data_IF_372626482857
#
_entry.id   IF_372626482857
#
_cell.length_a   1.000
_cell.length_b   1.000
_cell.length_c   1.000
_cell.angle_alpha   90.00
_cell.angle_beta   90.00
_cell.angle_gamma   90.00
#
_symmetry.space_group_name_H-M   'P 1'
#
loop_
_entity.id
_entity.type
_entity.pdbx_description
1 polymer ?
#
# COMPACT_ATOMS: atom_id res chain seq x y z
N UNK A 1 -14.07 7.82 10.31
CA UNK A 1 -13.20 7.64 11.30
C UNK A 1 -11.58 7.47 10.49
N UNK A 2 -10.68 7.12 10.77
CA UNK A 2 -9.50 7.14 10.02
C UNK A 2 -8.88 7.36 11.06
N UNK A 3 -7.49 6.27 10.80
CA UNK A 3 -6.11 6.16 11.16
C UNK A 3 -4.99 7.13 10.41
N UNK A 4 -3.95 7.40 11.28
CA UNK A 4 -2.84 7.89 10.15
C UNK A 4 -1.87 7.62 10.95
N UNK A 5 -0.84 7.03 10.02
CA UNK A 5 0.42 6.13 10.21
C UNK A 5 1.72 6.97 9.19
N UNK A 6 2.24 7.37 10.38
CA UNK A 6 3.60 8.40 9.58
C UNK A 6 5.02 8.00 10.67
N UNK A 7 5.77 8.03 9.98
CA UNK A 7 7.39 7.80 10.69
C UNK A 7 7.39 8.86 12.03
N UNK A 8 6.62 9.50 12.26
CA UNK A 8 6.77 10.85 13.11
C UNK A 8 6.15 10.06 14.90
N UNK A 9 5.21 9.01 14.63
CA UNK A 9 5.24 8.48 15.78
C UNK A 9 4.91 6.54 16.18
N UNK A 10 6.81 6.11 16.24
CA UNK A 10 6.89 4.62 16.01
C UNK A 10 6.16 4.01 17.24
N UNK A 11 5.68 4.79 18.20
CA UNK A 11 5.44 4.11 19.77
C UNK A 11 3.74 3.74 19.14
N UNK A 12 2.71 4.73 18.27
CA UNK A 12 1.48 4.53 18.16
C UNK A 12 1.87 3.64 17.06
N UNK A 13 2.77 2.96 16.41
CA UNK A 13 2.93 2.48 14.76
C UNK A 13 2.00 1.53 14.88
N UNK A 14 2.63 0.45 16.11
CA UNK A 14 2.23 -0.67 15.82
C UNK A 14 0.73 -1.22 17.12
N UNK A 15 0.45 -0.06 17.17
CA UNK A 15 -1.20 -0.08 17.56
C UNK A 15 -1.85 -0.39 16.68
N UNK A 16 -1.85 1.07 15.80
CA UNK A 16 -2.49 1.65 14.30
C UNK A 16 -2.73 0.02 13.61
N UNK A 17 -1.55 -0.42 13.48
CA UNK A 17 -1.18 -1.64 12.42
C UNK A 17 -1.57 -2.70 12.83
N UNK A 18 -1.92 -2.83 14.35
CA UNK A 18 -2.53 -3.83 15.16
C UNK A 18 -4.14 -4.22 15.18
N UNK A 19 -4.71 -2.60 14.54
CA UNK A 19 -5.76 -2.60 14.62
C UNK A 19 -6.65 -2.25 13.15
N UNK A 20 -5.66 -2.41 12.07
CA UNK A 20 -5.65 -1.72 10.77
C UNK A 20 -6.33 -2.84 9.54
N UNK A 21 -6.01 -4.23 10.61
CA UNK A 21 -7.35 -5.15 9.58
C UNK A 21 -8.80 -5.53 10.48
N UNK A 22 -8.83 -4.45 11.22
CA UNK A 22 -10.15 -4.65 11.64
C UNK A 22 -11.53 -3.83 10.99
N UNK A 23 -12.56 -4.92 10.14
CA UNK A 23 -14.10 -4.63 9.69
C UNK A 23 -14.17 -2.96 9.74
N UNK A 24 -14.53 -2.00 8.62
CA UNK A 24 -14.29 -0.70 8.13
C UNK A 24 -13.36 0.04 9.16
N UNK A 25 -12.02 -0.99 9.32
CA UNK A 25 -11.00 0.51 9.57
C UNK A 25 -10.69 0.81 8.20
N UNK A 26 -9.80 2.33 8.97
CA UNK A 26 -9.72 2.75 7.59
C UNK A 26 -8.35 3.68 8.10
N UNK A 27 -7.25 3.25 7.39
CA UNK A 27 -5.37 3.57 7.80
C UNK A 27 -5.07 4.45 6.14
N UNK A 28 -4.58 5.87 6.72
CA UNK A 28 -3.91 6.10 5.69
C UNK A 28 -2.59 6.06 5.93
N UNK A 29 -1.64 5.79 5.29
CA UNK A 29 -0.30 5.11 5.56
C UNK A 29 1.18 6.33 4.59
N UNK A 30 2.04 6.52 5.06
CA UNK A 30 3.34 6.44 3.88
C UNK A 30 3.50 5.01 3.73
N UNK A 31 4.03 5.38 2.32
CA UNK A 31 4.77 4.04 1.73
C UNK A 31 5.59 3.04 2.24
N UNK A 32 5.89 3.65 3.49
CA UNK A 32 7.25 3.07 4.35
C UNK A 32 6.73 2.74 5.56
N UNK A 33 5.58 3.26 5.91
CA UNK A 33 4.73 3.15 7.20
C UNK A 33 4.68 1.53 7.53
N UNK A 34 5.18 1.54 8.37
CA UNK A 34 4.43 -0.42 9.15
C UNK A 34 5.23 -1.68 8.10
N UNK A 35 6.75 -0.97 7.38
CA UNK A 35 6.83 -2.32 6.58
C UNK A 35 7.47 -3.24 7.82
N UNK A 36 8.02 -4.74 7.24
CA UNK A 36 7.81 -5.15 8.24
C UNK A 36 7.04 -5.84 9.13
N UNK A 37 5.61 -5.25 9.26
CA UNK A 37 4.90 -5.74 10.16
C UNK A 37 3.68 -6.24 9.07
N UNK A 38 2.84 -7.66 9.53
CA UNK A 38 1.84 -8.00 9.24
C UNK A 38 0.40 -7.50 9.59
N UNK A 39 -0.69 -6.98 9.24
CA UNK A 39 -1.74 -6.58 9.08
C UNK A 39 -2.77 -7.89 8.77
N UNK A 40 -2.99 -7.99 10.38
CA UNK A 40 -3.72 -9.80 10.50
C UNK A 40 -5.62 -8.98 10.61
N UNK A 41 -6.13 -9.85 9.77
CA UNK A 41 -7.86 -9.63 9.45
C UNK A 41 -8.46 -10.25 10.72
N UNK A 42 -9.69 -8.99 11.16
CA UNK A 42 -9.70 -9.08 12.49
C UNK A 42 -8.98 -8.35 13.56
N UNK A 43 -7.94 -7.38 13.16
CA UNK A 43 -6.99 -7.14 14.20
C UNK A 43 -6.13 -8.13 14.84
N UNK A 44 -5.27 -7.52 15.68
CA UNK A 44 -4.12 -8.78 16.06
C UNK A 44 -4.53 -8.82 17.61
N UNK A 45 -5.49 -10.13 17.84
CA UNK A 45 -5.29 -10.65 19.02
C UNK A 45 -4.87 -10.69 19.98
N UNK A 46 -2.99 -10.66 19.76
CA UNK A 46 -2.44 -11.04 20.65
C UNK A 46 -1.73 -10.13 21.14
N UNK A 47 -1.90 -8.63 20.41
CA UNK A 47 -1.77 -7.53 20.93
C UNK A 47 -2.68 -6.85 21.54
N UNK A 48 -4.13 -7.35 21.76
CA UNK A 48 -4.90 -6.71 22.14
C UNK A 48 -4.96 -7.42 23.32
N UNK A 49 -4.69 -8.77 23.56
CA UNK A 49 -4.46 -9.44 24.74
C UNK A 49 -3.60 -8.91 25.78
N UNK A 50 -2.40 -8.56 24.94
CA UNK A 50 -1.45 -8.02 25.71
C UNK A 50 -1.33 -6.57 26.26
N UNK A 51 -2.02 -5.92 25.73
CA UNK A 51 -2.51 -4.52 26.50
C UNK A 51 -3.68 -4.65 27.50
N UNK A 52 -4.31 -5.46 27.61
CA UNK A 52 -5.10 -5.84 28.86
C UNK A 52 -4.24 -5.98 29.89
N UNK A 53 -3.25 -6.61 29.86
CA UNK A 53 -3.16 -7.36 31.31
C UNK A 53 -3.23 -8.59 31.49
N UNK A 54 -3.13 -8.79 33.26
CA UNK A 54 -3.50 -10.47 33.22
C UNK A 54 -5.76 -10.17 33.51
N UNK A 55 -5.93 -11.14 33.00
CA UNK A 55 -7.38 -11.61 32.42
C UNK A 55 -7.48 -12.42 32.91
N UNK A 56 -8.91 -12.90 33.04
CA UNK A 56 -9.30 -14.11 33.64
C UNK A 56 -9.16 -15.45 32.31
N UNK A 57 -9.65 -16.39 32.25
CA UNK A 57 -9.55 -17.18 31.39
C UNK A 57 -10.92 -17.09 30.41
N UNK A 58 -12.01 -16.67 30.93
CA UNK A 58 -13.50 -16.58 30.67
C UNK A 58 -13.79 -15.22 29.67
N UNK A 59 -12.99 -14.33 30.09
CA UNK A 59 -12.56 -12.46 29.15
C UNK A 59 -11.18 -13.07 28.30
N UNK A 60 -10.22 -13.98 27.89
CA UNK A 60 -9.16 -14.31 26.94
C UNK A 60 -9.84 -15.26 25.82
N UNK A 61 -11.27 -16.31 26.68
CA UNK A 61 -11.95 -16.72 25.38
C UNK A 61 -13.30 -15.70 25.06
N UNK A 62 -13.41 -14.91 25.13
CA UNK A 62 -14.83 -14.19 24.93
C UNK A 62 -14.02 -13.23 23.86
N UNK A 63 -12.99 -12.91 24.45
CA UNK A 63 -12.38 -11.94 23.06
C UNK A 63 -11.62 -12.69 22.00
N UNK A 64 -11.24 -13.45 21.68
CA UNK A 64 -10.54 -14.67 21.29
C UNK A 64 -11.98 -15.16 20.06
N UNK A 65 -12.99 -15.55 20.60
CA UNK A 65 -14.48 -15.81 20.19
C UNK A 65 -15.05 -14.16 19.23
N UNK A 66 -15.25 -13.19 19.78
CA UNK A 66 -15.30 -11.89 19.22
C UNK A 66 -14.33 -11.25 18.16
N UNK A 67 -12.65 -11.84 18.55
CA UNK A 67 -11.75 -11.53 16.93
C UNK A 67 -12.04 -12.55 15.75
N UNK A 68 -12.47 -13.89 16.41
CA UNK A 68 -13.11 -14.59 15.27
C UNK A 68 -13.94 -14.33 14.61
N UNK A 69 -15.04 -13.82 15.00
CA UNK A 69 -16.35 -13.09 14.44
C UNK A 69 -15.58 -12.06 13.78
N UNK A 70 -14.87 -11.03 13.83
CA UNK A 70 -14.33 -10.17 12.82
C UNK A 70 -13.55 -10.74 12.41
N UNK A 71 -12.77 -11.62 12.54
CA UNK A 71 -12.21 -12.40 11.48
C UNK A 71 -13.00 -12.63 9.88
N UNK A 72 -13.87 -13.26 10.41
CA UNK A 72 -15.08 -14.05 9.43
C UNK A 72 -15.34 -12.61 8.47
N UNK A 73 -15.83 -11.80 8.90
CA UNK A 73 -16.49 -10.51 8.42
C UNK A 73 -15.49 -10.11 7.39
N UNK A 74 -14.36 -9.63 7.82
CA UNK A 74 -13.33 -9.01 6.82
C UNK A 74 -13.14 -10.07 5.53
N UNK A 75 -13.14 -11.33 5.74
CA UNK A 75 -12.66 -12.56 5.04
C UNK A 75 -14.05 -12.61 3.80
N UNK A 76 -15.41 -12.65 4.47
CA UNK A 76 -16.68 -12.49 3.88
C UNK A 76 -16.37 -11.11 3.12
N UNK A 77 -16.01 -10.36 3.47
CA UNK A 77 -16.04 -8.93 2.32
C UNK A 77 -14.64 -8.75 1.36
N UNK A 78 -13.75 -9.85 1.40
CA UNK A 78 -13.01 -10.00 0.77
C UNK A 78 -11.11 -9.68 1.05
N UNK A 79 -11.23 -9.46 2.13
CA UNK A 79 -9.83 -9.37 2.87
C UNK A 79 -9.34 -7.66 2.97
N UNK A 80 -8.45 -6.86 3.33
CA UNK A 80 -7.46 -6.17 2.67
C UNK A 80 -7.68 -5.24 1.47
N UNK A 81 -7.99 -4.21 1.54
CA UNK A 81 -8.03 -3.51 0.15
C UNK A 81 -6.72 -2.61 0.14
N UNK A 82 -6.15 -2.61 -0.40
CA UNK A 82 -4.82 -1.42 -0.45
C UNK A 82 -5.44 -0.80 -1.68
N UNK A 83 -5.06 0.83 -1.32
CA UNK A 83 -5.29 1.85 -2.54
C UNK A 83 -3.94 2.18 -2.12
N UNK A 84 -3.59 2.84 -3.65
CA UNK A 84 -2.60 3.39 -4.04
C UNK A 84 -2.57 4.51 -4.31
N UNK A 85 -2.17 5.91 -3.89
CA UNK A 85 -2.71 7.11 -4.62
C UNK A 85 -1.79 7.90 -5.55
N UNK A 86 -0.78 7.27 -5.55
CA UNK A 86 0.87 7.30 -6.48
C UNK A 86 1.27 6.07 -6.88
N UNK A 87 2.25 5.63 -7.82
CA UNK A 87 3.11 5.10 -8.34
C UNK A 87 4.25 5.78 -7.66
N UNK A 88 5.09 4.77 -7.47
CA UNK A 88 6.14 5.15 -7.05
C UNK A 88 7.49 4.50 -8.01
N UNK A 89 8.50 5.32 -8.23
CA UNK A 89 9.22 5.27 -9.26
C UNK A 89 10.26 4.00 -9.66
N UNK A 90 9.94 3.11 -8.74
CA UNK A 90 10.21 1.56 -8.37
C UNK A 90 9.02 0.66 -8.51
N UNK A 91 9.17 -0.52 -8.69
CA UNK A 91 8.00 -1.27 -9.24
C UNK A 91 8.31 -2.31 -8.17
N UNK A 92 9.20 -2.51 -7.92
CA UNK A 92 9.48 -3.54 -6.34
C UNK A 92 8.36 -2.77 -5.11
N UNK A 93 8.38 -1.06 -5.31
CA UNK A 93 8.00 -0.43 -4.28
C UNK A 93 6.61 -1.02 -4.15
N UNK A 94 6.27 -0.51 -5.16
CA UNK A 94 4.68 -0.93 -5.68
C UNK A 94 4.50 -2.16 -5.77
N UNK A 95 4.92 -3.22 -5.82
CA UNK A 95 5.23 -4.40 -5.26
C UNK A 95 4.55 -4.72 -4.03
N UNK A 96 5.39 -4.10 -3.04
CA UNK A 96 5.71 -4.16 -2.10
C UNK A 96 4.46 -3.57 -1.15
N UNK A 97 3.84 -3.03 -1.78
CA UNK A 97 2.84 -2.36 -1.19
C UNK A 97 1.28 -2.86 -1.67
N UNK A 98 1.73 -4.11 -2.73
CA UNK A 98 0.26 -5.04 -3.28
C UNK A 98 0.57 -5.83 -2.48
N UNK A 99 1.81 -6.38 -2.04
CA UNK A 99 1.94 -8.01 -1.07
C UNK A 99 1.57 -7.46 0.41
N UNK A 100 0.82 -5.74 0.89
CA UNK A 100 0.45 -6.18 2.37
C UNK A 100 -1.07 -6.71 2.28
N UNK A 101 -1.75 -7.30 1.26
CA UNK A 101 -2.77 -7.88 1.08
C UNK A 101 -2.59 -8.74 0.69
N UNK A 102 -3.57 -9.96 0.71
CA UNK A 102 -3.45 -11.02 0.81
C UNK A 102 -2.14 -12.42 0.81
N UNK A 103 -1.46 -11.84 2.29
CA UNK A 103 -0.47 -12.14 3.18
C UNK A 103 -1.14 -13.64 3.78
N UNK A 104 -0.31 -14.77 3.83
CA UNK A 104 -0.83 -16.09 4.41
C UNK A 104 -1.69 -16.76 3.69
N UNK A 105 -2.15 -15.92 2.46
CA UNK A 105 -3.41 -16.98 1.80
C UNK A 105 -4.70 -16.20 2.20
N UNK A 106 -4.59 -14.85 2.91
CA UNK A 106 -5.62 -14.32 2.93
C UNK A 106 -6.07 -13.77 1.88
N UNK A 107 -7.56 -13.76 1.68
CA UNK A 107 -8.04 -13.04 0.47
C UNK A 107 -7.44 -11.19 0.43
N UNK A 108 -7.39 -10.57 -0.76
CA UNK A 108 -7.09 -9.39 -0.96
C UNK A 108 -7.27 -8.60 -1.89
N UNK A 109 -7.21 -7.28 -2.04
CA UNK A 109 -7.27 -6.59 -3.63
C UNK A 109 -6.07 -5.24 -3.50
N UNK A 110 -6.38 -4.99 -4.28
CA UNK A 110 -5.32 -3.17 -4.46
C UNK A 110 -5.62 -3.11 -5.62
N UNK A 111 -5.58 -1.51 -5.62
CA UNK A 111 -5.83 -0.86 -6.53
C UNK A 111 -4.83 0.35 -6.54
N UNK A 112 -4.31 1.26 -7.76
CA UNK A 112 -3.99 2.41 -7.88
C UNK A 112 -4.67 3.62 -8.26
N UNK A 113 -5.00 4.79 -8.22
CA UNK A 113 -5.41 5.83 -8.34
C UNK A 113 -4.38 7.01 -8.56
N UNK A 114 -4.29 7.57 -9.67
CA UNK A 114 -2.75 7.93 -10.23
C UNK A 114 -3.21 9.23 -10.81
N UNK A 115 -2.73 10.38 -10.96
CA UNK A 115 -2.68 11.57 -11.27
C UNK A 115 -1.46 11.77 -13.00
N UNK A 116 -2.09 12.33 -13.90
CA UNK A 116 -1.34 12.60 -14.82
C UNK A 116 -0.11 13.40 -14.57
N UNK A 117 -0.66 14.47 -13.08
CA UNK A 117 0.48 15.37 -12.47
C UNK A 117 1.35 14.65 -11.65
N UNK A 118 1.42 13.46 -11.41
CA UNK A 118 2.20 12.92 -10.82
C UNK A 118 3.96 12.64 -11.02
N UNK A 119 4.47 12.93 -10.29
CA UNK A 119 5.63 13.10 -10.89
C UNK A 119 6.34 11.63 -11.74
N UNK A 120 5.98 10.80 -11.55
CA UNK A 120 6.27 9.47 -12.49
C UNK A 120 5.51 9.99 -13.89
N UNK A 121 4.33 10.31 -13.66
CA UNK A 121 3.90 10.93 -14.92
C UNK A 121 4.45 11.79 -16.18
N UNK A 122 4.57 12.89 -15.06
CA UNK A 122 5.50 14.02 -15.68
C UNK A 122 6.33 13.76 -16.73
N UNK A 123 7.59 13.20 -15.51
CA UNK A 123 8.88 12.49 -16.36
C UNK A 123 8.60 12.10 -17.48
N UNK A 124 7.95 11.06 -17.73
CA UNK A 124 8.21 10.29 -19.07
C UNK A 124 6.81 9.94 -19.55
N UNK A 125 5.18 9.99 -19.36
CA UNK A 125 4.09 10.29 -19.66
C UNK A 125 3.56 11.39 -20.05
N UNK A 126 3.91 12.45 -19.71
CA UNK A 126 2.68 13.68 -19.99
C UNK A 126 2.11 13.36 -21.58
N UNK A 127 3.13 13.93 -22.52
CA UNK A 127 2.98 14.56 -23.86
C UNK A 127 2.39 13.43 -25.01
N UNK A 128 2.61 12.08 -24.39
CA UNK A 128 1.80 10.79 -25.43
C UNK A 128 0.57 10.30 -24.87
N UNK A 129 0.17 10.52 -23.33
CA UNK A 129 -0.76 10.16 -22.68
C UNK A 129 -1.81 11.31 -22.94
N UNK A 130 -1.57 12.76 -22.50
CA UNK A 130 -2.07 13.94 -22.86
C UNK A 130 -2.91 14.03 -24.84
N UNK A 131 -2.08 13.32 -25.58
CA UNK A 131 -2.48 13.75 -27.07
C UNK A 131 -3.16 12.24 -27.21
N UNK A 132 -3.44 11.22 -26.33
CA UNK A 132 -4.55 10.70 -26.23
C UNK A 132 -5.54 11.05 -25.73
N UNK A 133 -5.97 11.26 -24.86
CA UNK A 133 -7.17 12.25 -23.87
C UNK A 133 -7.66 12.90 -24.55
N UNK A 134 -6.93 13.58 -25.33
CA UNK A 134 -7.36 14.61 -26.38
C UNK A 134 -8.07 14.19 -27.57
N UNK A 135 -7.70 13.23 -27.99
CA UNK A 135 -8.09 12.47 -29.28
C UNK A 135 -9.22 11.25 -28.66
N UNK A 136 -9.46 11.14 -27.63
CA UNK A 136 -10.40 10.10 -26.58
C UNK A 136 -11.52 11.04 -26.32
N UNK A 137 -11.89 12.58 -26.22
CA UNK A 137 -12.85 13.40 -25.89
C UNK A 137 -12.89 13.53 -24.60
N UNK A 138 -11.99 12.66 -23.80
CA UNK A 138 -12.80 12.74 -22.19
C UNK A 138 -12.88 14.50 -21.54
N UNK A 139 -13.64 14.34 -20.54
CA UNK A 139 -13.64 15.45 -20.10
C UNK A 139 -13.14 15.12 -19.02
N UNK A 140 -12.30 16.29 -18.38
CA UNK A 140 -11.17 16.85 -16.97
C UNK A 140 -12.17 16.36 -15.61
N UNK A 141 -11.48 15.18 -14.82
CA UNK A 141 -12.32 14.31 -14.16
C UNK A 141 -12.59 12.98 -14.38
N UNK A 142 -12.48 12.32 -15.36
CA UNK A 142 -12.91 11.38 -15.92
C UNK A 142 -11.69 10.29 -15.43
N UNK A 143 -12.38 8.76 -14.82
CA UNK A 143 -10.97 8.09 -14.18
C UNK A 143 -10.85 7.27 -15.54
N UNK A 144 -9.57 6.99 -15.93
CA UNK A 144 -9.15 6.37 -17.41
C UNK A 144 -8.69 4.62 -16.88
N UNK A 145 -9.69 3.57 -16.97
CA UNK A 145 -9.16 2.35 -17.13
C UNK A 145 -8.79 1.44 -18.21
N UNK A 146 -7.76 1.74 -18.73
CA UNK A 146 -7.23 1.43 -19.97
C UNK A 146 -5.67 0.44 -19.76
N UNK A 147 -5.89 -0.73 -20.38
CA UNK A 147 -4.48 -1.38 -20.30
C UNK A 147 -3.60 -1.06 -20.75
N UNK A 148 -3.75 -0.05 -22.08
CA UNK A 148 -2.44 0.77 -22.73
C UNK A 148 -1.46 2.00 -21.90
N UNK A 149 -2.89 2.54 -20.89
CA UNK A 149 -2.38 3.40 -19.45
C UNK A 149 -1.19 2.48 -18.65
N UNK A 150 -1.72 1.57 -18.27
CA UNK A 150 -1.17 0.48 -17.23
C UNK A 150 0.34 0.29 -18.04
N UNK A 151 0.24 -0.11 -19.13
CA UNK A 151 1.56 -0.33 -20.38
C UNK A 151 2.56 0.84 -20.50
N UNK A 152 1.86 2.31 -20.35
CA UNK A 152 2.74 3.39 -20.48
C UNK A 152 3.46 3.60 -19.29
N UNK A 153 2.42 3.38 -18.17
CA UNK A 153 3.08 3.82 -16.62
C UNK A 153 4.13 2.61 -16.48
N UNK A 154 3.96 1.00 -16.72
CA UNK A 154 5.12 0.16 -16.43
C UNK A 154 6.15 0.57 -17.13
N UNK A 155 6.29 0.89 -18.88
CA UNK A 155 7.11 1.67 -19.44
C UNK A 155 8.02 3.21 -18.95
N UNK A 156 7.31 3.83 -17.83
CA UNK A 156 7.41 4.94 -17.39
C UNK A 156 8.64 4.59 -16.23
N UNK A 157 8.31 3.64 -15.59
CA UNK A 157 9.14 3.16 -14.33
C UNK A 157 10.27 2.47 -14.55
N UNK A 158 10.04 1.63 -15.72
CA UNK A 158 11.30 0.95 -16.37
C UNK A 158 12.49 2.13 -16.74
N UNK A 159 11.84 3.25 -17.35
CA UNK A 159 12.87 3.99 -18.15
C UNK A 159 13.43 4.84 -16.69
N UNK A 160 12.81 4.99 -15.16
CA UNK A 160 13.33 5.85 -14.33
C UNK A 160 14.33 4.78 -13.24
N UNK A 161 13.78 3.61 -13.07
CA UNK A 161 14.60 2.23 -13.00
C UNK A 161 15.64 2.36 -13.28
N UNK A 162 16.32 2.43 -14.90
CA UNK A 162 17.36 2.07 -15.75
C UNK A 162 18.26 3.65 -15.36
N UNK A 163 17.50 4.79 -15.61
CA UNK A 163 18.49 5.77 -15.37
C UNK A 163 18.81 5.73 -13.69
N UNK A 164 17.88 5.26 -12.85
CA UNK A 164 18.62 5.05 -10.79
C UNK A 164 19.53 3.90 -11.25
N UNK A 165 19.76 2.89 -11.97
CA UNK A 165 21.09 2.27 -11.97
C UNK A 165 21.96 2.59 -12.26
N UNK A 166 22.34 3.45 -13.71
CA UNK A 166 23.02 4.01 -14.09
C UNK A 166 23.82 4.81 -12.93
N UNK A 167 23.14 5.66 -12.82
CA UNK A 167 23.63 6.72 -11.64
C UNK A 167 24.26 6.27 -11.01
N UNK A 168 23.57 5.22 -10.26
CA UNK A 168 24.13 4.20 -9.01
C UNK A 168 25.56 3.57 -9.44
N UNK A 169 25.92 3.20 -10.09
CA UNK A 169 26.93 2.44 -11.24
C UNK A 169 27.66 3.34 -11.26
N UNK A 170 27.89 4.57 -11.68
CA UNK A 170 28.36 5.67 -12.12
C UNK A 170 29.42 5.77 -10.22
N UNK A 171 28.34 6.20 -9.62
CA UNK A 171 28.32 6.23 -8.27
C UNK A 171 29.64 5.32 -7.28
N UNK A 172 29.66 4.46 -7.68
CA UNK A 172 30.11 3.11 -7.25
C UNK A 172 31.60 2.85 -8.14
N UNK A 173 31.40 3.44 -9.61
CA UNK A 173 33.07 3.43 -9.72
C UNK A 173 33.81 4.62 -9.25
N UNK A 174 33.27 5.83 -9.24
CA UNK A 174 34.03 7.18 -8.33
C UNK A 174 34.47 6.31 -6.95
N UNK A 175 33.48 5.49 -6.43
CA UNK A 175 33.89 5.29 -4.76
C UNK A 175 35.43 3.93 -4.62
N UNK A 176 35.13 3.09 -6.34
CA UNK A 176 36.48 2.28 -6.07
C UNK A 176 37.69 3.07 -6.84
N UNK A 177 37.95 4.48 -7.40
CA UNK A 177 38.65 4.97 -7.96
C UNK A 177 39.59 6.08 -6.93
N UNK A 178 38.64 6.11 -5.69
CA UNK A 178 39.30 6.85 -4.86
C UNK A 178 39.91 6.02 -3.51
#
# INVERSE_FOLDING_TARGET
QHEVLNAKHHEQEASIIAQAGRPGAVTIATNMAGRGTDIVLGGNIDIELSQKGDISLEEETAMRQDWKKRHEIVLGAGGLHVLGTERHESRRVDNQLRGRCGRQGDPGSSAFYISMEDGLMRIFGSEKVAGLMEKLGMEDGEAIEHPWVTRAIENAQKKVEGRNFDVRKQLLYYDNVS
#
